data_IF_160687591800
#
_entry.id   IF_160687591800
#
_cell.length_a   1.000
_cell.length_b   1.000
_cell.length_c   1.000
_cell.angle_alpha   90.00
_cell.angle_beta   90.00
_cell.angle_gamma   90.00
#
_symmetry.space_group_name_H-M   'P 1'
#
loop_
_entity.id
_entity.type
_entity.pdbx_description
1 polymer ?
#
# COMPACT_ATOMS: atom_id res chain seq x y z
N UNK A 1 -55.89 -12.64 -19.49
CA UNK A 1 -55.70 -11.09 -18.55
C UNK A 1 -55.14 -11.79 -16.69
N UNK A 2 -54.00 -12.31 -16.59
CA UNK A 2 -54.13 -12.69 -15.09
C UNK A 2 -53.49 -11.71 -14.55
N UNK A 3 -54.13 -10.77 -13.66
CA UNK A 3 -53.45 -9.43 -13.25
C UNK A 3 -52.44 -10.12 -11.63
N UNK A 4 -51.35 -9.92 -12.06
CA UNK A 4 -50.53 -10.65 -11.23
C UNK A 4 -50.80 -9.50 -9.61
N UNK A 5 -50.59 -9.85 -8.34
CA UNK A 5 -50.54 -8.53 -7.08
C UNK A 5 -49.03 -8.15 -7.07
N UNK A 6 -48.72 -7.46 -6.64
CA UNK A 6 -47.44 -6.79 -6.04
C UNK A 6 -47.37 -7.37 -4.68
N UNK A 7 -46.21 -8.29 -4.78
CA UNK A 7 -45.71 -8.52 -3.18
C UNK A 7 -44.88 -7.10 -2.32
N UNK A 8 -45.12 -6.46 -1.57
CA UNK A 8 -44.88 -6.25 -0.73
C UNK A 8 -43.35 -6.12 -0.35
N UNK A 9 -42.59 -4.80 -0.72
CA UNK A 9 -41.56 -4.22 -0.07
C UNK A 9 -41.60 -4.63 1.34
N UNK A 10 -40.42 -5.43 1.99
CA UNK A 10 -40.09 -5.37 3.66
C UNK A 10 -38.04 -5.36 2.99
N UNK A 11 -37.88 -4.66 2.72
CA UNK A 11 -36.37 -4.64 2.84
C UNK A 11 -35.47 -3.49 3.81
N UNK A 12 -35.28 -3.98 4.92
CA UNK A 12 -34.92 -2.90 6.15
C UNK A 12 -33.88 -2.17 5.57
N UNK A 13 -33.71 -0.65 5.51
CA UNK A 13 -32.93 0.32 5.41
C UNK A 13 -31.65 0.06 6.28
N UNK A 14 -30.66 -0.67 5.88
CA UNK A 14 -29.56 -0.87 6.26
C UNK A 14 -29.23 0.44 5.19
N UNK A 15 -28.21 1.25 5.47
CA UNK A 15 -27.64 2.06 4.61
C UNK A 15 -26.42 1.62 3.73
N UNK A 16 -26.59 1.69 2.47
CA UNK A 16 -25.63 1.47 1.87
C UNK A 16 -24.41 1.80 2.24
N UNK A 17 -23.44 1.51 3.06
CA UNK A 17 -21.96 1.53 3.05
C UNK A 17 -21.45 1.62 1.63
N UNK A 18 -21.15 2.88 0.58
CA UNK A 18 -20.94 2.92 -0.93
C UNK A 18 -19.28 2.79 -0.28
N UNK A 19 -19.33 1.25 -0.60
CA UNK A 19 -17.61 0.71 -0.64
C UNK A 19 -16.58 1.31 -1.84
N UNK A 20 -16.10 2.78 -1.75
CA UNK A 20 -15.45 2.84 -3.26
C UNK A 20 -13.59 2.68 -3.32
N UNK A 21 -13.64 1.67 -4.40
CA UNK A 21 -12.67 1.22 -4.22
C UNK A 21 -11.04 1.84 -5.47
N UNK A 22 -10.25 2.43 -4.84
CA UNK A 22 -9.33 3.20 -5.43
C UNK A 22 -8.60 2.31 -6.14
N UNK A 23 -7.88 2.85 -7.27
CA UNK A 23 -6.58 1.72 -7.92
C UNK A 23 -5.43 2.17 -8.39
N UNK A 24 -4.35 1.79 -7.37
CA UNK A 24 -2.84 2.22 -7.39
C UNK A 24 -2.17 1.29 -8.37
N UNK A 25 -1.19 1.56 -8.87
CA UNK A 25 0.30 0.82 -9.21
C UNK A 25 1.56 2.00 -8.58
N UNK A 26 2.85 0.86 -8.33
CA UNK A 26 3.97 1.39 -8.18
C UNK A 26 4.97 0.67 -9.12
N UNK A 27 5.70 1.23 -9.48
CA UNK A 27 7.31 0.33 -10.07
C UNK A 27 8.26 0.73 -9.29
N UNK A 28 9.30 0.11 -9.06
CA UNK A 28 10.77 0.61 -8.54
C UNK A 28 11.93 -0.67 -9.14
N UNK A 29 12.79 -0.16 -10.09
CA UNK A 29 13.87 -0.84 -10.07
C UNK A 29 14.79 0.12 -10.81
N UNK A 30 15.85 -1.16 -10.73
CA UNK A 30 17.10 -0.38 -11.54
C UNK A 30 17.27 0.09 -12.80
N UNK A 31 16.40 -0.29 -13.78
CA UNK A 31 16.27 0.48 -14.98
C UNK A 31 15.38 1.62 -14.75
N UNK A 32 15.19 2.68 -15.10
CA UNK A 32 14.09 3.81 -15.57
C UNK A 32 13.49 2.69 -16.64
N UNK A 33 12.05 2.87 -16.34
CA UNK A 33 10.65 2.88 -17.06
C UNK A 33 10.10 4.23 -17.51
N UNK A 34 9.63 4.28 -18.71
CA UNK A 34 8.68 5.49 -19.07
C UNK A 34 7.77 5.81 -18.22
N UNK A 35 7.04 6.89 -18.32
CA UNK A 35 5.93 6.85 -17.34
C UNK A 35 5.34 6.27 -18.75
N UNK A 36 5.14 6.45 -19.79
CA UNK A 36 3.81 6.20 -20.90
C UNK A 36 4.04 4.43 -20.37
N UNK A 37 5.25 3.89 -20.76
CA UNK A 37 4.94 2.29 -20.97
C UNK A 37 5.03 2.07 -19.36
N UNK A 38 4.01 2.05 -18.27
CA UNK A 38 3.99 1.86 -16.90
C UNK A 38 2.94 2.32 -17.14
N UNK A 39 2.05 3.34 -17.49
CA UNK A 39 0.82 4.19 -17.09
C UNK A 39 -0.38 4.23 -18.15
N UNK A 40 -0.13 3.99 -20.00
CA UNK A 40 -0.49 4.48 -20.81
C UNK A 40 -0.25 3.18 -21.76
N UNK A 41 0.56 2.78 -21.85
CA UNK A 41 0.57 1.88 -23.42
C UNK A 41 0.13 0.52 -22.46
N UNK A 42 0.50 -0.22 -21.67
CA UNK A 42 -0.09 -1.48 -21.15
C UNK A 42 -1.86 -1.94 -21.62
N UNK A 43 -1.89 -2.90 -21.80
CA UNK A 43 -3.72 -3.55 -22.38
C UNK A 43 -4.30 -3.29 -21.43
N UNK A 44 -3.50 -2.93 -19.94
CA UNK A 44 -4.83 -3.28 -18.99
C UNK A 44 -3.72 -2.00 -17.58
N UNK A 45 -3.54 -1.06 -18.53
CA UNK A 45 -2.56 0.08 -17.99
C UNK A 45 -3.45 0.44 -16.74
N UNK A 46 -3.14 1.65 -15.72
CA UNK A 46 -3.41 2.32 -15.06
C UNK A 46 -4.58 3.21 -15.25
N UNK A 47 -4.24 3.97 -16.80
CA UNK A 47 -5.23 4.67 -17.05
C UNK A 47 -6.60 4.23 -17.92
N UNK A 48 -6.23 2.69 -18.63
CA UNK A 48 -7.56 1.80 -18.67
C UNK A 48 -8.19 1.38 -17.43
N UNK A 49 -7.58 1.12 -16.40
CA UNK A 49 -8.08 0.92 -15.07
C UNK A 49 -8.95 1.69 -14.42
N UNK A 50 -10.06 2.93 -15.13
CA UNK A 50 -10.78 3.85 -15.03
C UNK A 50 -11.79 2.86 -15.21
N UNK A 51 -11.82 2.58 -16.22
CA UNK A 51 -13.19 1.19 -16.43
C UNK A 51 -13.40 0.13 -16.34
N UNK A 52 -12.18 -0.59 -16.68
CA UNK A 52 -11.91 -1.80 -17.50
C UNK A 52 -11.16 -2.63 -15.82
N UNK A 53 -11.92 -3.67 -15.78
CA UNK A 53 -11.55 -4.54 -14.44
C UNK A 53 -10.39 -5.84 -14.92
N UNK A 54 -9.37 -6.10 -14.42
CA UNK A 54 -9.10 -7.57 -14.10
C UNK A 54 -8.20 -8.09 -13.40
N UNK A 55 -8.98 -9.03 -12.41
CA UNK A 55 -8.87 -9.69 -10.85
C UNK A 55 -8.53 -11.04 -11.01
N UNK A 56 -7.42 -11.54 -12.05
CA UNK A 56 -7.19 -12.94 -12.31
C UNK A 56 -6.99 -13.28 -10.63
N UNK A 57 -7.40 -14.70 -10.40
CA UNK A 57 -6.78 -15.49 -8.98
C UNK A 57 -7.80 -14.81 -7.83
N UNK A 58 -8.59 -13.51 -7.85
CA UNK A 58 -9.55 -12.99 -6.62
C UNK A 58 -10.48 -14.16 -6.12
N UNK A 59 -11.03 -14.35 -6.83
CA UNK A 59 -12.22 -14.96 -5.92
C UNK A 59 -11.82 -16.34 -5.89
N UNK A 60 -10.80 -17.52 -6.15
CA UNK A 60 -10.51 -18.17 -6.46
C UNK A 60 -10.40 -19.28 -5.20
N UNK A 61 -11.42 -19.88 -4.68
CA UNK A 61 -11.68 -20.88 -3.69
C UNK A 61 -12.29 -20.16 -2.60
N UNK A 62 -12.68 -18.93 -2.50
CA UNK A 62 -13.78 -18.19 -1.84
C UNK A 62 -14.98 -18.98 -1.97
N UNK A 63 -15.61 -18.40 -0.48
CA UNK A 63 -17.46 -18.81 -0.50
C UNK A 63 -18.04 -17.70 -1.04
N UNK A 64 -19.56 -17.94 -1.52
CA UNK A 64 -19.82 -16.85 -1.95
C UNK A 64 -20.08 -15.95 -1.14
N UNK A 65 -20.48 -15.67 -0.11
CA UNK A 65 -20.67 -14.55 0.95
C UNK A 65 -19.19 -13.32 0.71
N UNK A 66 -18.01 -14.22 0.73
CA UNK A 66 -16.79 -14.05 0.15
C UNK A 66 -16.36 -13.24 -0.69
N UNK A 67 -17.00 -13.73 -1.91
CA UNK A 67 -17.16 -13.11 -3.13
C UNK A 67 -17.60 -12.38 -3.71
N UNK A 68 -19.21 -12.58 -2.80
CA UNK A 68 -20.13 -10.99 -2.82
C UNK A 68 -19.25 -9.81 -2.30
N UNK A 69 -19.03 -10.17 -1.40
CA UNK A 69 -18.22 -8.92 -0.98
C UNK A 69 -17.28 -8.02 -1.37
N UNK A 70 -15.86 -8.90 -2.15
CA UNK A 70 -15.27 -8.20 -2.50
C UNK A 70 -15.40 -7.90 -4.44
N UNK A 71 -16.58 -8.29 -4.92
CA UNK A 71 -17.21 -7.56 -6.30
C UNK A 71 -18.44 -6.62 -5.68
N UNK A 72 -18.83 -6.17 -4.32
CA UNK A 72 -19.35 -4.90 -4.03
C UNK A 72 -17.95 -3.98 -3.86
N UNK A 73 -16.71 -4.44 -3.22
CA UNK A 73 -15.58 -3.49 -2.61
C UNK A 73 -15.14 -3.18 -4.48
N UNK A 74 -14.96 -3.83 -5.08
CA UNK A 74 -14.48 -3.74 -6.70
C UNK A 74 -15.52 -2.80 -7.49
N UNK A 75 -15.64 -1.53 -6.86
CA UNK A 75 -15.98 -0.85 -7.97
C UNK A 75 -15.42 -0.89 -9.73
N UNK A 76 -16.56 -0.60 -10.48
CA UNK A 76 -16.44 -0.35 -11.79
C UNK A 76 -15.26 0.67 -12.39
N UNK A 77 -16.12 1.56 -11.70
CA UNK A 77 -15.52 3.13 -12.33
C UNK A 77 -14.69 3.91 -11.38
N UNK A 78 -13.32 4.19 -11.46
CA UNK A 78 -12.70 5.01 -10.68
C UNK A 78 -12.54 6.76 -11.62
N UNK A 79 -13.17 7.63 -11.30
CA UNK A 79 -13.52 9.11 -12.02
C UNK A 79 -12.92 10.38 -11.05
N UNK A 80 -12.80 10.04 -9.48
CA UNK A 80 -12.98 11.15 -8.70
C UNK A 80 -11.48 11.86 -8.73
N UNK A 81 -10.47 11.50 -9.33
CA UNK A 81 -9.15 11.97 -9.14
C UNK A 81 -8.13 11.36 -9.31
N UNK A 82 -7.25 11.60 -10.08
CA UNK A 82 -5.89 10.63 -10.33
C UNK A 82 -4.67 11.45 -9.73
N UNK A 83 -3.29 10.75 -9.82
CA UNK A 83 -1.96 11.22 -9.33
C UNK A 83 -0.86 10.20 -9.71
N UNK A 84 0.32 11.31 -10.08
CA UNK A 84 1.19 10.11 -10.45
C UNK A 84 2.31 11.09 -9.71
N UNK A 85 3.55 10.31 -9.28
CA UNK A 85 4.81 10.75 -8.36
C UNK A 85 5.76 9.99 -9.20
N UNK A 86 6.76 10.64 -9.44
CA UNK A 86 7.85 10.15 -9.96
C UNK A 86 9.45 10.59 -9.15
N UNK A 87 10.23 9.67 -9.17
CA UNK A 87 11.49 10.37 -8.32
C UNK A 87 12.72 10.63 -9.29
N UNK A 88 12.86 12.01 -9.29
CA UNK A 88 14.02 12.88 -10.62
C UNK A 88 15.25 13.28 -9.04
N UNK A 89 16.74 13.42 -9.66
CA UNK A 89 17.47 13.58 -9.01
C UNK A 89 17.11 14.96 -9.23
N UNK A 90 16.58 15.76 -10.31
CA UNK A 90 16.52 17.40 -10.91
C UNK A 90 17.09 18.19 -9.47
N UNK A 91 16.24 18.39 -9.02
CA UNK A 91 16.68 19.12 -7.80
C UNK A 91 17.83 19.20 -6.90
N UNK A 92 18.34 17.71 -7.04
CA UNK A 92 19.46 18.06 -6.57
C UNK A 92 20.48 18.17 -6.82
N UNK A 93 20.46 18.57 -8.26
CA UNK A 93 21.70 19.29 -9.09
C UNK A 93 21.34 20.50 -9.25
N UNK A 94 20.60 21.84 -8.79
CA UNK A 94 20.06 22.72 -8.79
C UNK A 94 20.20 23.57 -7.31
N UNK A 95 20.22 22.40 -6.13
CA UNK A 95 20.13 22.87 -4.70
C UNK A 95 20.63 22.08 -4.32
N UNK A 96 21.96 22.52 -3.70
CA UNK A 96 22.76 21.46 -2.90
C UNK A 96 22.06 21.15 -1.80
N UNK A 97 21.22 21.96 -0.95
CA UNK A 97 20.62 21.56 0.14
C UNK A 97 20.20 19.81 -0.03
N UNK A 98 19.22 19.74 -0.93
CA UNK A 98 18.99 18.60 -1.19
C UNK A 98 19.41 17.34 -1.59
N UNK A 99 19.31 16.35 -1.09
CA UNK A 99 20.49 14.82 -1.03
C UNK A 99 19.40 13.67 -1.61
N UNK A 100 19.88 13.31 -2.67
CA UNK A 100 19.26 12.02 -3.32
C UNK A 100 17.92 12.47 -4.55
N UNK A 101 17.41 11.21 -4.92
CA UNK A 101 16.24 11.66 -5.79
C UNK A 101 14.61 12.48 -4.84
N UNK A 102 14.30 13.35 -5.25
CA UNK A 102 13.26 13.76 -4.66
C UNK A 102 11.48 12.95 -5.44
N UNK A 103 10.62 12.82 -5.01
CA UNK A 103 9.44 12.66 -5.61
C UNK A 103 8.90 14.32 -6.62
N UNK A 104 8.74 14.02 -7.45
CA UNK A 104 8.23 15.26 -8.19
C UNK A 104 6.77 14.19 -8.71
N UNK A 105 5.41 15.62 -8.21
CA UNK A 105 3.72 14.62 -8.71
C UNK A 105 3.38 15.84 -9.79
N UNK A 106 2.02 15.35 -9.93
CA UNK A 106 1.00 15.74 -10.44
C UNK A 106 -0.13 14.98 -10.59
N UNK A 107 -1.59 15.83 -10.00
CA UNK A 107 -2.41 15.63 -9.88
C UNK A 107 -3.18 16.30 -10.25
N UNK A 108 -4.78 15.40 -10.74
CA UNK A 108 -5.83 16.12 -11.40
C UNK A 108 -6.82 15.48 -11.06
N UNK A 109 -8.34 16.26 -10.91
CA UNK A 109 -9.33 16.06 -11.00
C UNK A 109 -10.14 15.68 -12.36
N UNK A 110 -9.57 15.96 -13.25
CA UNK A 110 -9.85 16.09 -14.90
C UNK A 110 -9.75 14.26 -15.15
N UNK A 111 -10.40 13.94 -16.04
CA UNK A 111 -10.36 12.47 -16.58
C UNK A 111 -8.62 12.08 -17.27
N UNK A 112 -8.50 11.53 -16.85
CA UNK A 112 -7.02 10.92 -17.16
C UNK A 112 -6.65 10.32 -18.56
N UNK A 113 -7.59 9.83 -19.00
CA UNK A 113 -7.78 9.09 -20.22
C UNK A 113 -8.02 10.59 -21.20
N UNK A 114 -8.53 11.49 -21.18
CA UNK A 114 -8.16 12.76 -22.31
C UNK A 114 -7.60 13.70 -21.80
N UNK A 115 -6.12 13.79 -20.81
CA UNK A 115 -5.85 14.37 -20.48
C UNK A 115 -4.35 14.91 -21.31
N UNK A 116 -4.75 15.61 -22.23
CA UNK A 116 -3.26 16.14 -22.71
C UNK A 116 -1.72 16.00 -22.09
N UNK A 117 -2.33 17.16 -20.91
CA UNK A 117 -0.52 17.58 -20.16
C UNK A 117 -0.02 15.72 -19.65
N UNK A 118 -1.02 15.42 -19.12
CA UNK A 118 -0.57 13.88 -18.29
C UNK A 118 -0.06 13.03 -19.63
N UNK A 119 -0.31 12.83 -21.12
CA UNK A 119 -0.17 12.56 -22.10
C UNK A 119 1.48 12.48 -22.31
N UNK A 120 1.74 14.11 -22.42
CA UNK A 120 2.79 15.26 -22.65
C UNK A 120 3.82 14.28 -21.59
N UNK A 121 3.75 14.72 -20.48
CA UNK A 121 4.56 14.11 -19.44
C UNK A 121 5.33 13.38 -19.31
N UNK A 122 3.74 11.94 -19.57
CA UNK A 122 4.17 10.76 -19.32
C UNK A 122 5.29 10.16 -20.66
N UNK A 123 5.04 10.83 -21.84
CA UNK A 123 6.31 10.57 -23.30
C UNK A 123 7.22 11.64 -22.80
N UNK A 124 7.80 11.81 -22.27
CA UNK A 124 8.98 12.33 -22.68
C UNK A 124 9.41 12.37 -20.57
N UNK A 125 8.97 11.59 -19.92
CA UNK A 125 9.51 11.37 -18.27
C UNK A 125 9.52 9.80 -18.11
N UNK A 126 10.95 9.67 -17.58
CA UNK A 126 11.21 8.27 -17.08
C UNK A 126 11.73 8.14 -15.79
N UNK A 127 11.70 7.10 -14.84
CA UNK A 127 11.90 7.04 -13.40
C UNK A 127 12.06 5.70 -13.26
N UNK A 128 13.35 5.69 -12.14
CA UNK A 128 13.44 4.14 -11.92
C UNK A 128 12.40 3.80 -10.45
N UNK A 129 11.55 4.96 -10.41
CA UNK A 129 10.34 4.67 -8.93
C UNK A 129 9.35 5.76 -9.51
N UNK A 130 8.08 4.90 -9.96
CA UNK A 130 6.93 5.72 -10.38
C UNK A 130 6.21 4.77 -9.35
N UNK A 131 4.91 5.94 -8.97
CA UNK A 131 3.71 5.67 -8.08
C UNK A 131 2.55 6.76 -9.19
N UNK A 132 1.11 5.84 -9.24
CA UNK A 132 0.25 6.22 -9.66
C UNK A 132 -0.83 5.66 -9.09
N UNK A 133 -2.08 6.37 -8.61
CA UNK A 133 -3.19 6.09 -8.28
C UNK A 133 -4.26 7.21 -8.80
N UNK A 134 -5.83 5.89 -9.38
CA UNK A 134 -6.90 6.41 -9.36
C UNK A 134 -7.60 6.09 -8.26
N UNK A 135 -8.45 8.05 -7.78
CA UNK A 135 -9.41 7.86 -6.66
C UNK A 135 -10.62 7.29 -7.15
N UNK A 136 -11.35 6.32 -6.24
CA UNK A 136 -12.79 6.48 -5.98
C UNK A 136 -13.12 6.79 -4.44
N UNK A 137 -13.73 8.03 -4.51
CA UNK A 137 -14.52 8.48 -3.62
C UNK A 137 -15.41 8.55 -3.34
N UNK A 138 -16.37 8.66 -2.47
CA UNK A 138 -18.05 9.14 -2.35
C UNK A 138 -17.64 10.21 -1.34
N UNK A 139 -16.51 9.99 -0.20
CA UNK A 139 -16.39 11.42 0.69
C UNK A 139 -14.53 11.35 0.52
N UNK A 140 -14.35 12.47 1.59
CA UNK A 140 -14.14 13.60 1.21
C UNK A 140 -14.63 14.27 -0.42
N UNK A 141 -14.75 15.55 -0.86
CA UNK A 141 -14.96 15.70 -2.17
C UNK A 141 -13.70 15.19 -3.62
N UNK A 142 -14.18 15.16 -4.28
CA UNK A 142 -13.10 15.27 -5.77
C UNK A 142 -12.20 16.63 -5.75
N UNK A 143 -11.19 16.94 -5.04
CA UNK A 143 -10.29 17.57 -4.93
C UNK A 143 -8.93 17.41 -5.09
N UNK A 144 -8.53 18.37 -5.82
CA UNK A 144 -6.88 17.85 -6.22
C UNK A 144 -5.76 17.23 -4.55
N UNK A 145 -6.19 18.03 -3.48
CA UNK A 145 -5.45 18.06 -2.39
C UNK A 145 -5.68 16.48 -1.74
N UNK A 146 -6.58 15.90 -2.11
CA UNK A 146 -7.04 15.02 -1.40
C UNK A 146 -6.64 13.61 -2.46
N UNK A 147 -5.89 13.96 -3.35
CA UNK A 147 -5.72 12.78 -4.54
C UNK A 147 -4.30 12.41 -4.31
N UNK A 148 -4.04 11.21 -4.15
CA UNK A 148 -2.68 10.30 -4.23
C UNK A 148 -1.56 10.85 -5.44
N UNK A 149 -0.77 10.78 -5.24
CA UNK A 149 0.22 9.90 -3.63
C UNK A 149 0.38 11.23 -3.07
N UNK A 150 0.42 11.18 -1.52
CA UNK A 150 0.77 12.41 -0.59
C UNK A 150 1.96 12.08 -0.35
N UNK A 151 2.70 13.42 -0.58
CA UNK A 151 4.39 13.13 -0.49
C UNK A 151 4.59 14.22 1.14
N UNK A 152 5.51 13.69 1.27
CA UNK A 152 6.55 13.62 2.92
C UNK A 152 7.84 14.29 2.41
N UNK A 153 8.22 15.41 2.26
CA UNK A 153 9.87 15.09 2.05
C UNK A 153 10.31 14.40 1.01
N UNK A 154 11.33 13.35 1.14
CA UNK A 154 11.60 12.74 0.02
C UNK A 154 10.66 11.11 -0.06
N UNK A 155 9.65 11.30 0.62
CA UNK A 155 8.55 10.21 0.97
C UNK A 155 7.32 10.35 0.41
N UNK A 156 6.62 9.09 -0.34
CA UNK A 156 5.13 9.09 -1.21
C UNK A 156 4.63 8.29 -0.27
N UNK A 157 3.65 8.10 0.18
CA UNK A 157 2.36 7.63 0.29
C UNK A 157 0.80 7.66 -0.54
N UNK A 158 0.64 6.33 -0.47
CA UNK A 158 -0.75 5.50 -1.15
C UNK A 158 -1.18 4.78 -0.44
N UNK A 159 -2.92 4.94 -0.46
CA UNK A 159 -3.53 4.39 -0.09
C UNK A 159 -4.56 3.66 -0.41
N UNK A 160 -5.22 2.39 -0.68
CA UNK A 160 -6.16 2.33 -1.25
C UNK A 160 -6.67 1.12 0.02
N UNK A 161 -8.09 2.07 0.70
CA UNK A 161 -8.78 1.66 1.77
C UNK A 161 -9.58 2.58 2.33
N UNK A 162 -9.80 2.40 3.68
CA UNK A 162 -10.65 2.77 4.65
C UNK A 162 -10.28 3.04 6.34
N UNK A 163 -9.32 4.11 6.71
CA UNK A 163 -9.85 4.14 8.09
C UNK A 163 -11.66 3.76 8.40
N UNK A 164 -11.87 2.30 9.07
CA UNK A 164 -13.34 2.56 9.36
C UNK A 164 -14.00 3.33 10.34
N UNK A 165 -15.03 4.23 10.74
CA UNK A 165 -15.34 5.17 11.46
C UNK A 165 -14.54 6.44 11.56
N UNK A 166 -13.77 6.69 10.54
CA UNK A 166 -12.78 7.21 10.86
C UNK A 166 -13.55 9.09 10.98
N UNK A 167 -14.75 9.44 10.75
CA UNK A 167 -15.17 10.30 11.06
C UNK A 167 -15.47 10.75 12.86
N UNK A 168 -15.52 9.80 13.64
CA UNK A 168 -15.95 9.23 14.92
C UNK A 168 -14.45 9.65 15.77
N UNK A 169 -13.48 8.92 15.23
CA UNK A 169 -11.70 9.15 15.47
C UNK A 169 -11.10 10.15 15.13
N UNK A 170 -11.29 11.17 14.34
CA UNK A 170 -10.60 11.97 13.71
C UNK A 170 -10.18 12.92 14.62
N UNK A 171 -10.78 13.40 15.97
CA UNK A 171 -10.35 14.46 16.42
C UNK A 171 -9.28 14.20 17.75
N UNK A 172 -9.12 12.43 18.22
CA UNK A 172 -8.50 11.88 18.88
C UNK A 172 -6.91 11.47 18.10
N UNK A 173 -7.24 10.84 16.56
CA UNK A 173 -5.96 11.15 16.17
C UNK A 173 -5.63 12.26 15.41
N UNK A 174 -6.33 13.53 15.17
CA UNK A 174 -5.67 14.89 15.16
C UNK A 174 -4.70 15.14 16.62
N UNK A 175 -5.46 14.87 18.05
CA UNK A 175 -4.66 14.76 19.22
C UNK A 175 -3.22 14.35 19.05
N UNK A 176 -3.43 12.94 18.85
CA UNK A 176 -2.17 12.18 18.81
C UNK A 176 -1.31 12.83 17.88
N UNK A 177 -1.61 13.15 16.19
CA UNK A 177 -0.60 13.62 15.47
C UNK A 177 0.39 15.18 16.19
N UNK A 178 -1.02 16.17 17.18
CA UNK A 178 -0.53 16.80 17.71
C UNK A 178 0.81 16.72 18.79
N UNK A 179 0.34 15.15 19.85
CA UNK A 179 1.49 14.70 20.80
C UNK A 179 2.71 15.04 20.15
N UNK A 180 2.88 13.43 18.96
CA UNK A 180 3.77 13.13 18.18
C UNK A 180 4.52 14.54 17.63
N UNK A 181 4.01 15.19 17.12
CA UNK A 181 4.50 16.57 16.97
C UNK A 181 5.56 17.42 17.52
N UNK A 182 4.86 17.35 18.82
CA UNK A 182 5.26 18.00 19.68
C UNK A 182 6.77 17.45 20.28
N UNK A 183 6.53 16.00 20.25
CA UNK A 183 7.92 15.04 20.57
C UNK A 183 9.31 15.40 19.38
N UNK A 184 8.45 15.37 17.59
CA UNK A 184 9.35 15.83 16.90
C UNK A 184 10.19 17.47 17.05
N UNK A 185 9.14 17.97 17.64
CA UNK A 185 9.88 19.67 17.30
C UNK A 185 10.95 19.62 18.69
N UNK A 186 11.05 18.36 19.95
CA UNK A 186 11.83 18.64 20.92
C UNK A 186 13.52 17.89 20.18
N UNK A 187 13.06 17.06 19.50
CA UNK A 187 14.34 16.83 18.56
C UNK A 187 14.96 16.93 17.82
N UNK A 188 14.62 18.28 17.78
CA UNK A 188 15.68 19.05 16.32
C UNK A 188 15.58 18.32 14.84
N UNK A 189 14.93 17.80 14.57
CA UNK A 189 15.15 16.54 13.60
C UNK A 189 14.76 17.06 12.61
N UNK A 190 15.34 16.87 11.40
CA UNK A 190 14.76 17.50 9.71
C UNK A 190 13.82 16.20 9.73
N UNK A 191 12.85 17.06 9.66
CA UNK A 191 11.65 15.98 9.69
C UNK A 191 10.71 15.78 8.23
N UNK A 192 10.37 15.09 8.08
CA UNK A 192 9.46 15.04 6.30
C UNK A 192 8.81 15.91 6.62
N UNK A 193 8.05 16.60 6.95
CA UNK A 193 7.12 18.14 6.95
C UNK A 193 8.00 19.15 7.21
N UNK A 194 7.75 19.89 6.77
CA UNK A 194 8.20 21.52 7.07
C UNK A 194 8.12 21.67 8.04
N UNK A 195 8.92 22.40 9.17
CA UNK A 195 9.06 22.84 10.23
C UNK A 195 8.34 21.68 11.47
N UNK A 196 8.60 20.68 10.74
CA UNK A 196 8.10 19.42 11.65
C UNK A 196 6.34 19.81 12.16
N UNK A 197 6.05 20.85 11.42
CA UNK A 197 4.59 21.28 11.56
C UNK A 197 3.06 20.25 10.59
N UNK A 198 3.08 19.36 11.33
CA UNK A 198 1.89 18.11 10.93
C UNK A 198 0.60 18.72 11.05
N UNK A 199 0.29 18.94 11.59
CA UNK A 199 -1.49 19.50 12.09
C UNK A 199 -1.70 20.60 10.70
N UNK A 200 -0.77 22.04 10.60
CA UNK A 200 -1.27 22.37 9.57
C UNK A 200 -0.52 22.50 8.30
N UNK A 201 -0.02 21.09 7.86
CA UNK A 201 0.73 20.11 7.13
C UNK A 201 -0.31 19.82 6.24
N UNK A 202 -1.30 19.20 6.74
CA UNK A 202 -3.32 18.62 6.51
C UNK A 202 -3.37 19.40 5.41
N UNK A 203 -3.74 19.67 4.30
CA UNK A 203 -4.57 20.22 3.40
C UNK A 203 -6.09 19.81 3.18
N UNK A 204 -5.91 18.44 2.92
CA UNK A 204 -7.11 17.63 2.39
C UNK A 204 -7.87 17.50 3.83
N UNK A 205 -8.89 16.60 3.77
CA UNK A 205 -10.23 15.92 4.70
C UNK A 205 -10.05 14.43 4.70
N UNK A 206 -8.69 13.79 3.64
CA UNK A 206 -9.41 12.09 3.97
C UNK A 206 -8.36 11.42 5.00
N UNK A 207 -9.49 10.49 5.69
CA UNK A 207 -8.49 9.74 6.40
C UNK A 207 -7.29 9.21 5.86
N UNK A 208 -6.97 9.10 4.73
CA UNK A 208 -5.56 8.82 4.22
C UNK A 208 -4.30 9.85 4.40
N UNK A 209 -4.93 10.79 4.43
CA UNK A 209 -3.68 12.17 4.45
C UNK A 209 -3.93 12.26 6.12
N UNK A 210 -4.62 12.05 7.03
CA UNK A 210 -4.06 11.67 8.53
C UNK A 210 -4.01 10.25 8.86
N UNK A 211 -4.12 9.61 8.41
CA UNK A 211 -3.11 8.45 8.53
C UNK A 211 -1.55 8.51 8.27
N UNK A 212 -1.32 9.27 7.04
CA UNK A 212 0.06 9.20 6.19
C UNK A 212 0.76 10.20 7.57
N UNK A 213 -0.39 11.13 7.92
CA UNK A 213 0.42 12.30 8.54
C UNK A 213 0.89 11.60 9.97
N UNK A 214 0.06 10.72 10.59
CA UNK A 214 0.42 9.96 11.95
C UNK A 214 1.86 8.89 11.60
N UNK A 215 1.49 8.62 10.59
CA UNK A 215 2.96 7.90 10.00
C UNK A 215 4.02 8.25 10.14
N UNK A 216 3.75 9.75 9.25
CA UNK A 216 5.39 10.04 8.93
C UNK A 216 5.79 11.06 11.00
N UNK A 217 4.83 11.22 11.36
CA UNK A 217 5.33 11.51 12.80
C UNK A 217 5.62 10.54 13.58
N UNK A 218 5.31 9.61 13.47
CA UNK A 218 6.32 8.21 13.97
C UNK A 218 7.67 7.65 13.81
N UNK A 219 7.90 8.03 11.94
CA UNK A 219 8.91 7.73 11.30
C UNK A 219 9.77 8.73 11.58
N UNK A 220 9.68 9.91 11.80
CA UNK A 220 10.33 10.81 12.35
C UNK A 220 11.08 10.34 13.27
N UNK A 221 10.06 10.20 14.22
CA UNK A 221 10.81 10.02 16.00
C UNK A 221 11.61 8.94 15.67
N UNK A 222 11.09 7.75 15.03
CA UNK A 222 11.74 6.41 14.88
C UNK A 222 13.28 6.91 14.24
N UNK A 223 13.37 8.16 13.17
CA UNK A 223 14.84 8.23 12.52
C UNK A 223 15.67 9.19 13.76
N UNK A 224 14.61 9.67 14.54
CA UNK A 224 15.54 10.45 15.38
C UNK A 224 16.17 9.83 16.41
N UNK A 225 15.48 8.94 16.81
CA UNK A 225 16.20 8.25 17.83
C UNK A 225 17.01 6.90 17.35
N UNK A 226 16.93 6.43 16.41
CA UNK A 226 17.51 5.61 15.57
C UNK A 226 18.13 6.11 14.27
N UNK A 227 18.87 6.77 13.68
CA UNK A 227 19.12 6.96 12.25
C UNK A 227 19.55 6.11 11.28
N UNK A 228 18.61 5.41 10.61
CA UNK A 228 18.80 4.04 10.05
C UNK A 228 19.76 4.31 8.91
N UNK A 229 20.49 3.98 8.72
CA UNK A 229 21.70 3.73 7.39
C UNK A 229 21.61 3.05 6.71
N UNK A 230 21.62 2.59 5.14
CA UNK A 230 21.38 1.32 4.73
C UNK A 230 20.15 0.25 4.28
N UNK A 231 20.18 -1.21 4.65
CA UNK A 231 19.19 -2.04 4.64
C UNK A 231 18.33 -1.98 5.30
N UNK A 232 18.55 -1.51 7.21
CA UNK A 232 17.67 -1.41 8.09
C UNK A 232 16.63 0.08 7.96
N UNK A 233 16.45 0.77 6.75
CA UNK A 233 15.56 1.81 6.69
C UNK A 233 14.22 0.98 6.65
N UNK A 234 14.20 0.09 5.94
CA UNK A 234 12.88 -0.51 5.50
C UNK A 234 12.18 -1.02 7.21
N UNK A 235 13.24 -1.56 8.05
CA UNK A 235 12.65 -1.81 9.45
C UNK A 235 11.55 -0.17 10.25
N UNK A 236 12.48 0.65 10.11
CA UNK A 236 12.13 1.92 10.09
C UNK A 236 10.96 2.28 9.84
N UNK A 237 10.34 2.01 8.26
CA UNK A 237 9.16 2.03 7.62
C UNK A 237 7.97 0.90 8.62
N UNK A 238 8.09 -0.46 8.34
CA UNK A 238 7.46 -1.03 9.26
C UNK A 238 7.40 -0.58 9.97
N UNK A 239 7.99 -0.58 11.17
CA UNK A 239 7.75 0.29 12.47
C UNK A 239 6.72 1.17 12.64
N UNK A 240 7.35 2.08 11.78
CA UNK A 240 6.14 3.46 11.72
C UNK A 240 4.95 2.78 11.15
N UNK A 241 4.95 1.81 10.30
CA UNK A 241 3.44 1.23 9.61
C UNK A 241 2.54 0.53 11.16
N UNK A 242 3.60 -0.18 12.32
CA UNK A 242 2.92 -0.64 13.15
C UNK A 242 2.07 0.03 14.40
N UNK A 243 3.15 0.96 14.49
CA UNK A 243 2.92 2.02 15.40
C UNK A 243 1.56 2.78 15.15
N UNK A 244 1.20 3.19 13.80
CA UNK A 244 0.33 3.68 12.85
C UNK A 244 -1.06 3.21 13.17
N UNK A 245 -1.30 1.61 12.88
CA UNK A 245 -1.84 0.99 13.21
C UNK A 245 -2.52 0.73 14.58
N UNK A 246 -1.34 0.36 15.30
CA UNK A 246 -1.72 0.40 17.01
C UNK A 246 -1.77 1.50 17.48
N UNK A 247 -1.77 2.78 17.20
CA UNK A 247 -2.60 4.15 17.61
C UNK A 247 -4.18 4.07 17.22
N UNK A 248 -4.53 3.73 16.00
CA UNK A 248 -5.71 3.96 15.18
C UNK A 248 -6.06 3.21 16.13
N UNK A 249 -5.77 1.46 16.53
CA UNK A 249 -6.28 0.36 17.10
C UNK A 249 -6.83 1.22 18.49
N UNK A 250 -6.00 1.98 19.24
CA UNK A 250 -6.17 1.73 20.60
C UNK A 250 -7.74 3.10 20.91
N UNK A 251 -7.46 4.31 19.45
CA UNK A 251 -8.85 5.09 19.26
C UNK A 251 -9.64 4.51 19.05
N UNK A 252 -9.90 3.68 18.10
CA UNK A 252 -11.08 3.00 18.04
C UNK A 252 -11.62 1.79 18.81
N UNK A 253 -10.80 1.06 19.80
CA UNK A 253 -11.27 0.45 20.86
C UNK A 253 -11.59 1.71 21.73
N UNK A 254 -10.92 2.70 22.29
CA UNK A 254 -12.07 3.40 23.34
C UNK A 254 -13.72 3.92 22.60
N UNK A 255 -13.50 3.97 22.14
CA UNK A 255 -14.54 4.35 21.27
C UNK A 255 -15.54 2.87 20.83
N UNK A 256 -15.38 2.16 20.58
CA UNK A 256 -15.37 0.72 20.44
C UNK A 256 -16.55 0.90 19.32
N UNK A 257 -15.26 1.02 17.93
CA UNK A 257 -16.05 1.06 16.69
C UNK A 257 -14.37 0.57 15.97
N UNK A 258 -14.67 0.36 14.45
CA UNK A 258 -13.90 -0.35 13.15
C UNK A 258 -13.99 -2.21 14.04
N UNK A 259 -12.89 -2.56 14.28
CA UNK A 259 -12.18 -3.91 14.70
C UNK A 259 -13.06 -4.28 16.02
N UNK A 260 -13.44 -3.45 16.77
CA UNK A 260 -13.70 -3.36 18.24
C UNK A 260 -15.61 -3.02 18.28
N UNK A 261 -16.08 -2.95 17.13
CA UNK A 261 -17.72 -2.48 17.09
C UNK A 261 -18.37 -3.77 18.18
N UNK A 262 -19.04 -3.70 19.06
CA UNK A 262 -19.70 -4.85 19.58
C UNK A 262 -20.81 -5.49 18.83
N UNK A 263 -21.34 -6.69 19.23
CA UNK A 263 -22.48 -7.23 18.72
C UNK A 263 -22.80 -8.13 17.73
N UNK A 264 -23.50 -8.98 16.82
CA UNK A 264 -24.08 -9.50 16.14
C UNK A 264 -23.81 -8.86 14.78
N UNK A 265 -22.96 -9.15 13.71
CA UNK A 265 -22.91 -8.36 12.04
C UNK A 265 -21.50 -6.98 12.05
N UNK A 266 -20.94 -7.11 13.59
CA UNK A 266 -19.80 -6.35 13.19
C UNK A 266 -18.69 -6.90 13.26
N UNK A 267 -18.78 -8.53 12.48
CA UNK A 267 -17.77 -9.80 11.85
C UNK A 267 -16.69 -8.53 10.95
N UNK A 268 -17.74 -8.23 10.00
CA UNK A 268 -16.80 -7.88 8.87
C UNK A 268 -16.78 -6.03 8.93
N UNK A 269 -16.77 -5.53 10.22
CA UNK A 269 -16.47 -4.46 9.98
C UNK A 269 -14.99 -4.15 10.84
N UNK A 270 -14.09 -3.29 9.90
CA UNK A 270 -12.70 -2.96 10.09
C UNK A 270 -12.22 -2.16 9.08
N UNK A 271 -10.58 -2.10 9.45
CA UNK A 271 -10.50 -1.20 8.70
C UNK A 271 -9.45 -1.95 7.50
N UNK A 272 -9.30 -1.37 5.92
CA UNK A 272 -8.92 -1.82 4.80
C UNK A 272 -7.74 -0.96 5.00
N UNK A 273 -6.39 -1.68 4.32
CA UNK A 273 -5.22 -0.55 4.46
C UNK A 273 -4.48 -1.08 3.32
N UNK A 274 -4.97 -1.27 2.14
CA UNK A 274 -3.88 -1.39 1.31
C UNK A 274 -2.81 -0.64 1.16
N UNK A 275 -1.45 -0.10 1.46
CA UNK A 275 -0.76 1.05 1.52
C UNK A 275 0.55 0.62 0.48
N UNK A 276 0.85 1.40 0.22
CA UNK A 276 2.29 1.89 -0.18
C UNK A 276 3.44 3.18 0.23
N UNK A 277 4.30 3.10 0.15
CA UNK A 277 5.28 3.68 0.94
C UNK A 277 6.48 3.87 0.46
N UNK A 278 6.89 4.50 -0.12
CA UNK A 278 8.35 4.84 -1.09
C UNK A 278 9.06 5.62 -0.16
N UNK A 279 10.37 5.80 -0.25
CA UNK A 279 11.58 6.36 0.34
C UNK A 279 12.62 6.76 -0.62
N UNK A 280 12.99 7.99 -1.39
CA UNK A 280 14.07 8.38 -2.27
C UNK A 280 14.37 7.56 -3.33
N UNK A 281 13.23 6.99 -4.03
CA UNK A 281 13.21 6.21 -5.54
C UNK A 281 13.67 4.67 -5.25
N UNK A 282 14.10 4.61 -4.11
CA UNK A 282 14.92 3.20 -4.00
C UNK A 282 14.55 2.09 -3.09
N UNK A 283 13.39 2.69 -2.21
CA UNK A 283 13.00 1.44 -1.45
C UNK A 283 11.42 1.49 -0.64
N UNK A 284 10.49 0.62 -0.28
CA UNK A 284 9.21 0.40 -0.49
C UNK A 284 8.76 -0.42 0.25
N UNK A 285 7.61 -0.29 1.35
CA UNK A 285 6.94 -1.18 1.77
C UNK A 285 5.38 -0.96 0.96
N UNK A 286 5.12 -1.85 1.10
CA UNK A 286 4.01 -1.94 1.04
C UNK A 286 2.91 -3.32 1.76
N UNK A 287 2.03 -3.08 1.66
CA UNK A 287 0.41 -3.77 2.67
C UNK A 287 -0.65 -3.84 1.80
N UNK A 288 -1.07 -5.55 1.77
CA UNK A 288 -2.64 -5.87 1.47
C UNK A 288 -3.10 -6.63 3.07
N UNK A 289 -3.79 -5.36 3.82
CA UNK A 289 -4.23 -5.51 5.00
C UNK A 289 -5.73 -4.79 5.20
N UNK A 290 -6.25 -6.11 6.13
CA UNK A 290 -7.43 -5.64 6.89
C UNK A 290 -7.87 -6.23 8.21
N UNK A 291 -8.37 -5.55 9.11
CA UNK A 291 -8.51 -6.07 10.36
C UNK A 291 -9.76 -6.66 10.89
N UNK A 292 -10.72 -6.52 9.96
CA UNK A 292 -12.35 -7.20 10.43
C UNK A 292 -11.99 -8.56 10.37
N UNK A 293 -13.00 -9.02 11.12
CA UNK A 293 -12.70 -10.96 11.63
C UNK A 293 -13.03 -11.83 10.56
N UNK A 294 -13.95 -11.49 9.96
CA UNK A 294 -14.50 -12.26 8.59
C UNK A 294 -14.02 -11.07 7.01
N UNK A 295 -14.04 -12.12 5.94
CA UNK A 295 -13.86 -11.48 4.66
C UNK A 295 -12.06 -11.17 4.33
N UNK A 296 -12.23 -10.28 3.12
CA UNK A 296 -11.13 -10.70 2.30
C UNK A 296 -10.68 -9.03 2.05
N UNK A 297 -8.97 -8.61 2.06
CA UNK A 297 -8.36 -7.46 1.94
C UNK A 297 -9.02 -7.11 0.49
N UNK A 298 -8.50 -5.99 -0.14
CA UNK A 298 -9.02 -5.64 -1.32
C UNK A 298 -7.85 -5.92 -2.36
N UNK A 299 -7.86 -6.14 -3.37
CA UNK A 299 -6.65 -7.14 -4.30
C UNK A 299 -6.20 -5.55 -4.13
N UNK A 300 -4.72 -6.97 -4.46
CA UNK A 300 -3.14 -6.26 -4.68
C UNK A 300 -2.17 -7.45 -5.61
N UNK A 301 -1.71 -6.81 -6.35
CA UNK A 301 -0.74 -8.06 -6.88
C UNK A 301 0.67 -7.92 -7.23
N UNK A 302 1.85 -8.43 -7.19
CA UNK A 302 3.22 -8.22 -7.35
C UNK A 302 3.28 -8.46 -9.04
N UNK A 303 4.58 -8.54 -9.44
CA UNK A 303 5.55 -8.44 -10.82
C UNK A 303 6.82 -8.42 -10.38
N UNK A 304 7.65 -9.44 -10.63
CA UNK A 304 9.10 -8.86 -10.94
C UNK A 304 9.84 -9.27 -12.02
N UNK A 305 9.06 -9.50 -13.25
CA UNK A 305 8.78 -9.46 -14.50
C UNK A 305 8.17 -8.91 -15.39
N UNK A 306 7.17 -8.23 -15.23
CA UNK A 306 6.33 -7.08 -16.31
C UNK A 306 6.85 -6.42 -16.60
N UNK A 307 7.70 -5.69 -15.74
CA UNK A 307 8.61 -4.79 -16.25
C UNK A 307 9.48 -4.61 -17.32
N UNK A 308 9.38 -5.94 -17.61
CA UNK A 308 10.43 -6.60 -18.57
C UNK A 308 10.18 -6.02 -20.24
N UNK A 309 8.78 -6.62 -20.27
CA UNK A 309 7.93 -6.38 -21.33
C UNK A 309 7.55 -5.37 -21.61
N UNK A 310 7.59 -4.38 -20.14
CA UNK A 310 7.01 -3.19 -20.77
C UNK A 310 8.39 -2.07 -20.63
N UNK A 311 9.32 -2.52 -21.19
CA UNK A 311 10.65 -1.51 -21.24
C UNK A 311 10.70 -1.57 -23.04
N UNK A 312 10.21 -0.55 -23.34
CA UNK A 312 10.07 0.02 -24.76
C UNK A 312 11.68 0.06 -25.64
N UNK A 313 12.59 -0.14 -24.73
CA UNK A 313 14.29 -0.39 -25.44
C UNK A 313 14.39 -1.71 -25.59
N UNK A 314 13.89 -2.23 -25.00
CA UNK A 314 13.55 -4.10 -25.37
C UNK A 314 12.45 -4.49 -26.03
N UNK A 315 11.66 -4.47 -25.79
CA UNK A 315 10.31 -4.61 -26.56
C UNK A 315 9.25 -3.24 -27.31
N UNK A 316 9.97 -2.25 -28.08
CA UNK A 316 9.15 -1.92 -29.01
C UNK A 316 7.55 -1.59 -29.10
N UNK A 317 7.26 -2.84 -29.23
CA UNK A 317 5.50 -3.43 -29.22
C UNK A 317 5.72 -4.18 -27.79
N UNK A 318 4.34 -4.41 -27.75
CA UNK A 318 4.35 -5.39 -26.58
C UNK A 318 3.35 -6.54 -26.79
N UNK A 319 4.18 -7.51 -26.50
CA UNK A 319 4.35 -8.65 -26.67
C UNK A 319 2.34 -9.17 -26.56
N UNK A 320 2.17 -10.26 -28.04
CA UNK A 320 0.14 -10.35 -27.78
C UNK A 320 0.57 -11.87 -26.04
N UNK A 321 -0.70 -11.00 -25.18
CA UNK A 321 -1.00 -12.55 -24.27
C UNK A 321 -1.01 -13.52 -24.98
N UNK A 322 -0.27 -14.88 -24.14
CA UNK A 322 -0.92 -16.27 -24.84
C UNK A 322 -2.18 -16.75 -24.60
N UNK A 323 -2.52 -17.18 -25.97
CA UNK A 323 -4.00 -17.74 -26.31
C UNK A 323 -4.47 -18.39 -25.44
N UNK A 324 -4.20 -18.89 -24.70
CA UNK A 324 -4.63 -20.61 -23.86
C UNK A 324 -5.71 -20.20 -22.12
N UNK A 325 -5.49 -18.62 -22.04
CA UNK A 325 -5.96 -18.51 -20.80
C UNK A 325 -7.08 -18.13 -20.90
N UNK A 326 -8.33 -18.38 -20.32
CA UNK A 326 -9.61 -17.42 -20.35
C UNK A 326 -9.14 -16.43 -19.03
N UNK A 327 -8.92 -15.40 -19.63
CA UNK A 327 -8.30 -14.30 -18.93
C UNK A 327 -9.71 -13.63 -18.01
N UNK A 328 -10.61 -13.31 -18.36
CA UNK A 328 -12.14 -13.44 -17.98
C UNK A 328 -12.12 -14.03 -16.68
N UNK A 329 -11.49 -15.02 -16.52
CA UNK A 329 -12.48 -16.53 -15.43
C UNK A 329 -11.00 -15.87 -14.14
N UNK A 330 -11.79 -15.32 -13.53
CA UNK A 330 -11.48 -14.70 -11.88
C UNK A 330 -11.39 -15.95 -11.04
N UNK A 331 -12.12 -17.15 -11.24
CA UNK A 331 -11.74 -18.29 -9.79
C UNK A 331 -11.06 -19.51 -10.82
N UNK A 332 -9.86 -18.77 -11.00
CA UNK A 332 -8.66 -20.10 -11.19
C UNK A 332 -7.21 -19.51 -10.49
N UNK A 333 -6.87 -20.71 -9.80
CA UNK A 333 -5.65 -20.61 -9.05
C UNK A 333 -4.63 -19.44 -9.62
N UNK A 334 -4.20 -18.54 -9.55
CA UNK A 334 -2.70 -18.01 -10.03
C UNK A 334 -2.08 -18.31 -9.01
N UNK A 335 -0.37 -17.95 -9.39
CA UNK A 335 0.59 -17.94 -7.98
C UNK A 335 0.32 -16.77 -7.35
N UNK A 336 0.73 -17.44 -5.64
CA UNK A 336 0.84 -16.29 -4.41
C UNK A 336 2.46 -15.67 -4.83
N UNK A 337 2.40 -14.45 -4.33
CA UNK A 337 3.45 -13.63 -4.09
C UNK A 337 4.70 -14.34 -3.68
N UNK A 338 4.44 -15.44 -2.50
CA UNK A 338 5.34 -16.46 -2.46
C UNK A 338 5.80 -17.28 -3.61
N UNK A 339 5.32 -18.07 -3.88
CA UNK A 339 5.50 -18.99 -5.16
C UNK A 339 5.98 -18.17 -6.63
N UNK A 340 5.64 -16.73 -6.90
CA UNK A 340 6.14 -15.99 -7.84
C UNK A 340 7.29 -16.01 -7.31
N UNK A 341 7.94 -15.30 -6.16
CA UNK A 341 8.98 -15.07 -5.55
C UNK A 341 10.05 -16.16 -5.93
N UNK A 342 9.28 -17.27 -5.27
CA UNK A 342 10.42 -18.24 -5.20
C UNK A 342 10.89 -18.99 -6.46
N UNK A 343 10.15 -19.36 -8.00
CA UNK A 343 10.58 -19.23 -8.95
C UNK A 343 11.10 -18.05 -10.10
N UNK A 344 11.38 -17.08 -9.35
CA UNK A 344 11.81 -16.23 -9.95
C UNK A 344 13.33 -16.12 -10.51
N UNK A 345 13.32 -15.87 -12.28
CA UNK A 345 14.89 -15.67 -12.52
C UNK A 345 14.72 -14.26 -13.47
N UNK A 346 16.13 -13.73 -12.40
CA UNK A 346 16.16 -12.65 -12.90
C UNK A 346 16.46 -12.21 -14.53
N UNK A 347 15.84 -11.45 -15.23
CA UNK A 347 16.65 -11.10 -17.05
C UNK A 347 17.97 -10.31 -17.06
N UNK A 348 18.45 -9.98 -18.45
CA UNK A 348 18.88 -9.26 -18.47
C UNK A 348 18.91 -7.52 -18.18
N UNK A 349 17.38 -7.03 -18.21
CA UNK A 349 16.38 -6.07 -18.34
C UNK A 349 17.01 -5.08 -16.54
N UNK A 350 17.37 -6.09 -16.12
CA UNK A 350 17.82 -5.72 -14.45
C UNK A 350 16.32 -5.86 -13.63
N UNK A 351 16.66 -5.50 -12.40
CA UNK A 351 15.82 -6.15 -11.30
C UNK A 351 14.66 -5.08 -11.05
N UNK A 352 13.48 -5.57 -10.70
CA UNK A 352 12.02 -4.29 -10.77
C UNK A 352 11.10 -5.28 -9.48
N UNK A 353 10.69 -4.36 -9.05
CA UNK A 353 9.49 -4.79 -8.85
C UNK A 353 7.87 -3.99 -8.97
N UNK A 354 6.87 -4.39 -9.60
CA UNK A 354 6.00 -3.47 -9.69
C UNK A 354 4.50 -4.38 -8.61
N UNK A 355 3.84 -3.28 -8.04
CA UNK A 355 2.65 -3.74 -7.17
C UNK A 355 1.73 -2.99 -7.75
N UNK A 356 0.18 -3.36 -8.19
CA UNK A 356 -1.12 -3.10 -8.61
C UNK A 356 -2.12 -3.32 -7.71
N UNK A 357 -3.06 -2.55 -7.85
CA UNK A 357 -4.25 -3.12 -7.40
C UNK A 357 -4.59 -3.90 -7.90
N UNK A 358 -4.57 -3.87 -9.54
CA UNK A 358 -5.11 -4.66 -10.44
C UNK A 358 -3.53 -5.00 -11.13
N UNK A 359 -3.25 -5.75 -12.13
CA UNK A 359 -1.80 -6.54 -13.35
C UNK A 359 -2.03 -5.17 -14.11
N UNK A 360 -1.19 -4.49 -14.57
CA UNK A 360 -0.81 -3.59 -15.39
C UNK A 360 -0.80 -4.20 -17.15
N UNK A 361 -0.92 -5.90 -16.65
CA UNK A 361 -0.71 -6.71 -18.24
C UNK A 361 -2.23 -7.75 -18.08
N UNK A 362 -2.52 -8.49 -19.20
CA UNK A 362 -3.09 -9.53 -19.37
C UNK A 362 -2.07 -11.01 -19.17
N UNK A 363 -1.15 -10.73 -18.69
CA UNK A 363 0.11 -12.09 -18.82
C UNK A 363 -0.01 -12.46 -17.32
N UNK A 364 -1.20 -13.08 -17.26
CA UNK A 364 -1.30 -13.74 -15.70
C UNK A 364 -0.26 -14.75 -15.02
N UNK A 365 0.70 -15.22 -15.42
CA UNK A 365 1.79 -15.74 -14.86
C UNK A 365 2.95 -14.88 -14.82
N UNK A 366 3.00 -13.48 -15.24
CA UNK A 366 3.75 -12.33 -14.41
C UNK A 366 3.47 -11.90 -12.82
N UNK A 367 2.31 -12.32 -12.54
CA UNK A 367 1.64 -11.73 -11.15
C UNK A 367 1.65 -12.94 -10.36
N UNK A 368 1.51 -12.29 -8.94
CA UNK A 368 1.20 -12.81 -7.79
C UNK A 368 0.35 -12.08 -7.26
N UNK A 369 -0.54 -12.79 -6.27
CA UNK A 369 -1.50 -12.37 -5.82
C UNK A 369 -1.38 -12.32 -4.33
N UNK A 370 -1.18 -11.10 -3.53
CA UNK A 370 -0.84 -10.83 -2.08
C UNK A 370 -1.77 -11.83 -1.28
N UNK A 371 -1.33 -12.56 -0.05
CA UNK A 371 -1.87 -13.43 0.65
C UNK A 371 -2.56 -12.07 1.57
N UNK A 372 -3.80 -12.36 2.29
CA UNK A 372 -4.49 -11.99 3.64
C UNK A 372 -3.59 -11.54 4.66
N UNK A 373 -2.91 -10.13 4.85
CA UNK A 373 -2.28 -9.35 5.46
C UNK A 373 -0.89 -9.67 5.58
N UNK A 374 -0.71 -9.75 4.17
CA UNK A 374 0.93 -9.61 3.93
C UNK A 374 1.14 -8.25 3.17
N UNK A 375 2.72 -8.49 4.19
CA UNK A 375 3.42 -6.93 3.91
C UNK A 375 4.49 -7.44 3.35
N UNK A 376 5.34 -6.80 1.87
CA UNK A 376 6.07 -6.96 1.17
C UNK A 376 7.02 -5.45 1.41
N UNK A 377 8.16 -5.48 1.62
CA UNK A 377 9.11 -4.63 1.92
C UNK A 377 10.45 -4.78 0.82
N UNK A 378 11.45 -4.07 -0.09
CA UNK A 378 12.28 -3.51 -0.73
C UNK A 378 12.91 -2.79 -0.21
N UNK A 379 14.51 -3.18 0.17
CA UNK A 379 14.85 -2.12 0.53
C UNK A 379 16.19 -1.82 -0.62
N UNK A 380 17.23 -1.14 -0.14
CA UNK A 380 18.51 -0.24 -1.14
C UNK A 380 18.87 -1.22 -1.64
N UNK A 381 19.44 -1.88 -1.56
CA UNK A 381 20.36 -3.55 -2.07
C UNK A 381 18.78 -4.30 -2.57
N UNK A 382 17.67 -3.78 -2.84
CA UNK A 382 16.60 -4.73 -3.71
C UNK A 382 16.14 -6.22 -3.04
N UNK A 383 16.95 -5.92 -2.11
CA UNK A 383 16.21 -7.22 -1.51
C UNK A 383 14.90 -7.03 -0.53
N UNK A 384 14.28 -8.29 -1.18
CA UNK A 384 12.35 -8.22 -1.13
C UNK A 384 12.34 -9.27 0.15
N UNK A 385 11.61 -8.83 1.37
CA UNK A 385 11.04 -9.24 2.11
C UNK A 385 9.69 -9.74 2.54
N UNK A 386 9.14 -10.96 2.03
CA UNK A 386 7.70 -11.15 2.89
C UNK A 386 7.09 -11.25 4.01
N UNK A 387 6.49 -10.46 4.76
CA UNK A 387 6.29 -10.47 5.97
C UNK A 387 4.58 -10.98 6.17
N UNK A 388 4.47 -11.35 7.32
CA UNK A 388 2.74 -11.32 7.65
C UNK A 388 2.61 -10.45 8.75
N UNK A 389 1.98 -9.40 8.28
CA UNK A 389 1.70 -8.13 9.49
C UNK A 389 0.80 -8.55 10.80
N UNK A 390 -0.02 -9.56 10.27
CA UNK A 390 -1.04 -10.28 11.43
C UNK A 390 -0.50 -10.44 12.80
N UNK A 391 1.30 -10.94 12.58
CA UNK A 391 1.80 -11.84 13.74
C UNK A 391 2.35 -10.34 14.72
N UNK A 392 2.15 -9.21 14.44
CA UNK A 392 2.86 -7.91 15.50
C UNK A 392 1.42 -7.43 16.36
N UNK A 393 0.06 -7.96 15.85
CA UNK A 393 -0.86 -7.52 16.55
C UNK A 393 -1.61 -8.51 17.42
N UNK A 394 -1.01 -9.92 17.92
CA UNK A 394 -1.13 -10.98 17.99
C UNK A 394 -0.71 -11.24 19.55
N UNK A 395 -1.38 -11.81 20.72
CA UNK A 395 -0.47 -11.95 21.90
C UNK A 395 0.37 -13.33 21.96
N UNK A 396 1.49 -13.11 22.70
CA UNK A 396 2.46 -13.73 22.49
C UNK A 396 3.68 -14.32 21.36
N UNK A 397 3.46 -13.13 20.51
CA UNK A 397 4.26 -12.73 19.17
C UNK A 397 5.40 -11.63 19.69
N UNK A 398 6.02 -11.60 21.06
CA UNK A 398 6.87 -11.00 21.48
C UNK A 398 8.53 -10.19 20.70
N UNK A 399 8.66 -11.72 20.63
CA UNK A 399 9.54 -12.68 19.53
C UNK A 399 9.70 -11.84 18.36
N UNK A 400 8.79 -11.70 17.61
CA UNK A 400 9.15 -11.36 16.63
C UNK A 400 9.37 -9.50 16.45
N UNK A 401 8.81 -8.74 17.42
CA UNK A 401 9.26 -7.15 17.31
C UNK A 401 11.40 -7.60 17.90
N UNK A 402 11.50 -8.84 18.59
CA UNK A 402 12.92 -8.80 18.42
C UNK A 402 13.90 -8.95 17.22
N UNK A 403 13.20 -9.79 16.39
CA UNK A 403 13.57 -10.02 15.42
C UNK A 403 13.77 -9.12 14.65
N UNK A 404 12.97 -8.26 14.48
CA UNK A 404 13.34 -6.79 13.46
C UNK A 404 14.26 -5.85 14.62
N UNK A 405 14.57 -6.08 16.12
CA UNK A 405 15.27 -4.88 16.88
C UNK A 405 14.64 -3.60 16.67
N UNK A 406 13.02 -4.33 16.91
CA UNK A 406 11.96 -3.00 17.17
C UNK A 406 11.88 -2.84 18.77
N UNK A 407 12.27 -3.97 19.47
CA UNK A 407 12.20 -3.68 20.98
C UNK A 407 13.39 -2.82 21.16
N UNK A 408 14.35 -2.86 20.96
CA UNK A 408 15.50 -1.48 20.94
C UNK A 408 15.50 -0.64 20.99
N UNK A 409 14.53 0.03 19.74
CA UNK A 409 14.12 1.56 19.19
C UNK A 409 12.90 1.74 20.19
N UNK A 410 11.96 0.71 20.47
CA UNK A 410 10.88 1.38 21.59
C UNK A 410 11.63 1.46 22.93
N UNK A 411 12.27 0.63 23.19
CA UNK A 411 13.33 1.22 24.63
C UNK A 411 13.97 2.24 24.71
N UNK A 412 14.52 3.12 23.63
CA UNK A 412 15.60 4.00 23.46
C UNK A 412 14.49 5.38 23.27
N UNK A 413 13.54 5.50 22.60
CA UNK A 413 12.16 6.01 22.41
C UNK A 413 11.68 5.81 24.12
N UNK A 414 11.66 5.27 24.36
CA UNK A 414 11.07 5.16 25.90
C UNK A 414 11.95 5.80 27.20
N UNK A 415 13.32 5.90 27.13
CA UNK A 415 14.14 6.28 28.18
C UNK A 415 14.23 7.93 28.18
N UNK A 416 14.17 8.38 26.60
CA UNK A 416 13.99 9.97 26.76
C UNK A 416 13.10 10.54 27.38
N UNK A 417 11.94 9.52 27.15
CA UNK A 417 10.65 10.73 27.70
C UNK A 417 10.41 10.49 29.28
N UNK A 418 11.45 9.98 30.12
CA UNK A 418 11.63 9.98 31.32
C UNK A 418 9.75 9.28 32.27
N UNK A 419 9.50 8.56 31.47
CA UNK A 419 8.38 8.08 32.40
C UNK A 419 8.76 6.90 33.05
N UNK A 420 8.14 7.45 34.73
CA UNK A 420 8.65 6.41 35.44
C UNK A 420 7.50 4.94 35.83
N UNK A 421 7.03 4.50 34.03
CA UNK A 421 6.33 3.44 33.54
C UNK A 421 6.72 3.00 32.40
N UNK A 422 7.49 2.09 32.17
CA UNK A 422 7.62 1.49 30.80
C UNK A 422 6.66 1.91 29.81
N UNK A 423 7.35 2.68 29.15
CA UNK A 423 6.19 3.61 27.67
C UNK A 423 5.51 2.69 27.11
N UNK A 424 4.09 2.60 27.23
CA UNK A 424 3.12 2.66 25.85
C UNK A 424 3.66 3.06 24.75
N UNK A 425 4.48 2.96 24.11
CA UNK A 425 4.34 3.59 22.87
C UNK A 425 4.59 2.22 21.95
N UNK A 426 3.13 2.42 21.28
CA UNK A 426 2.78 1.69 19.91
C UNK A 426 3.29 -0.13 20.18
N UNK A 427 3.10 -0.78 21.23
CA UNK A 427 2.76 -1.73 21.76
C UNK A 427 1.60 -2.57 21.40
N UNK A 428 0.58 -3.15 20.78
CA UNK A 428 -0.91 -2.90 20.83
C UNK A 428 -1.18 -3.83 22.18
N UNK A 429 -1.62 -2.59 23.10
CA UNK A 429 -2.16 -3.33 24.44
C UNK A 429 -3.76 -4.02 23.82
N UNK A 430 -4.29 -3.57 23.04
CA UNK A 430 -5.48 -4.65 22.43
C UNK A 430 -5.21 -5.69 21.33
N UNK A 431 -5.97 -6.83 21.55
CA UNK A 431 -6.01 -8.00 20.98
C UNK A 431 -6.93 -7.84 19.83
N UNK A 432 -6.40 -8.04 18.66
CA UNK A 432 -7.69 -8.33 17.45
C UNK A 432 -7.12 -9.80 16.82
N UNK A 433 -8.50 -10.13 17.11
CA UNK A 433 -8.62 -11.77 16.26
C UNK A 433 -8.78 -11.48 14.79
N UNK A 434 -6.85 -11.19 13.85
CA UNK A 434 -6.99 -10.88 12.97
C UNK A 434 -6.92 -12.36 11.81
N UNK A 435 -7.77 -12.42 10.73
CA UNK A 435 -7.69 -13.66 10.16
C UNK A 435 -5.93 -13.53 9.68
N UNK A 436 -5.39 -15.29 10.00
CA UNK A 436 -3.76 -15.32 8.99
C UNK A 436 -4.05 -15.66 7.53
N UNK A 437 -3.47 -15.55 6.66
CA UNK A 437 -3.09 -16.43 5.68
C UNK A 437 -3.74 -18.12 5.99
N UNK A 438 -4.32 -18.60 5.00
CA UNK A 438 -4.15 -19.98 4.85
C UNK A 438 -3.06 -20.68 5.09
N UNK A 439 -2.05 -20.06 4.60
CA UNK A 439 -0.49 -20.61 4.58
C UNK A 439 0.30 -20.53 5.67
N UNK A 440 0.59 -21.82 5.92
CA UNK A 440 1.34 -21.68 7.68
C UNK A 440 3.01 -21.26 7.91
N UNK A 441 3.30 -20.65 6.65
CA UNK A 441 4.79 -20.67 5.96
C UNK A 441 5.15 -19.66 6.11
N UNK A 442 6.70 -19.94 6.41
CA UNK A 442 7.46 -18.71 7.05
C UNK A 442 7.42 -17.29 6.58
N UNK A 443 8.42 -16.37 6.83
CA UNK A 443 8.93 -15.53 5.97
C UNK A 443 10.25 -15.67 4.81
N UNK A 444 9.73 -14.91 3.80
CA UNK A 444 10.46 -15.20 2.44
C UNK A 444 11.61 -14.41 2.34
N UNK A 445 12.51 -14.35 2.22
CA UNK A 445 13.91 -13.51 2.03
C UNK A 445 14.29 -13.94 0.67
N UNK A 446 14.24 -12.80 -0.70
CA UNK A 446 14.77 -13.09 -1.75
C UNK A 446 15.59 -11.49 -1.97
N UNK A 447 17.03 -12.61 -1.62
CA UNK A 447 18.11 -11.27 -2.43
C UNK A 447 18.21 -11.75 -3.37
N UNK A 448 17.83 -9.66 -4.40
CA UNK A 448 17.78 -10.32 -5.87
C UNK A 448 18.71 -9.68 -6.59
N UNK A 449 20.25 -9.99 -5.72
CA UNK A 449 21.75 -9.69 -5.96
C UNK A 449 22.43 -11.09 -6.05
N UNK A 450 21.57 -12.33 -5.53
CA UNK A 450 22.36 -12.87 -5.28
C UNK A 450 22.32 -14.01 -6.12
N UNK A 451 23.34 -14.80 -7.15
CA UNK A 451 23.74 -15.91 -8.26
C UNK A 451 22.91 -16.97 -7.83
N UNK A 452 21.85 -17.65 -8.23
CA UNK A 452 21.13 -18.66 -8.06
C UNK A 452 22.38 -19.86 -8.48
N UNK A 453 22.94 -20.52 -7.42
CA UNK A 453 23.88 -21.56 -7.67
C UNK A 453 23.08 -23.13 -8.92
N UNK A 454 22.98 -23.03 -9.98
CA UNK A 454 22.51 -24.18 -10.30
C UNK A 454 23.39 -25.11 -9.63
N UNK A 455 22.36 -26.04 -8.63
CA UNK A 455 22.80 -27.26 -8.59
C UNK A 455 21.59 -28.04 -9.47
N UNK A 456 22.53 -28.69 -10.59
CA UNK A 456 22.33 -29.82 -11.68
C UNK A 456 23.89 -29.78 -11.48
N UNK A 457 23.77 -31.38 -10.17
CA UNK A 457 24.86 -32.27 -10.83
C UNK A 457 23.97 -33.68 -10.40
N UNK A 458 23.59 -34.17 -11.59
CA UNK A 458 23.18 -35.33 -12.05
C UNK A 458 24.19 -36.30 -11.92
N UNK A 459 24.72 -36.97 -11.04
CA UNK A 459 25.38 -38.67 -11.22
C UNK A 459 24.79 -39.70 -10.28
#
# INVERSE_FOLDING_TARGET
MRVLRPQLLNRHKRGLKIYSMCRWIVYVGEQSLMLEDLLIRPDHSIVKQVSNRFLPGLYYGLEEDDKEELEKQATWINVHGFGVGWYTDTLAEFDPSVKGMQPAQYRTIAPISTDLAFKQLCTHTASSCTLAHIRDASFPPAVEVNNHPFIYGKYAFMHNGSVDSFRVIRYDVMTRIFDLQTKVQKYQYKSSVQDSNYIFGILGNTDTEHLATLYFAHLDIINAEKPYSGADSTDALLLALILTIADIHAIQFKHKVGPFTPGPGSERVGNALNLCITDGGVQMVVSRWRDAKEGYPRSLYLSLTAGEKLNRKYFPELPAPTESEDVDNTDVKIDSVRELVARYEPTQQGRHVIVGSEPCTHYVQDWGLFDQNQCVTVNKERKLRIINLAKFFRPGREHEFKRYHFTEVLNEIAKKEKLTTSPKIGIPEHIIDLPESKSDAFETELDLDAPQNTCIDHE
#
